data_IF_066115500317
#
_entry.id   IF_066115500317
#
_cell.length_a   1.000
_cell.length_b   1.000
_cell.length_c   1.000
_cell.angle_alpha   90.00
_cell.angle_beta   90.00
_cell.angle_gamma   90.00
#
_symmetry.space_group_name_H-M   'P 1'
#
loop_
_entity.id
_entity.type
_entity.pdbx_description
1 polymer ?
#
# COMPACT_ATOMS: atom_id res chain seq x y z
N UNK A 1 5.87 -1.48 26.44
CA UNK A 1 6.07 -0.36 26.39
C UNK A 1 4.61 1.30 26.79
N UNK A 2 4.11 1.14 28.07
CA UNK A 2 3.68 2.10 28.12
C UNK A 2 3.33 3.58 27.42
N UNK A 3 2.47 4.11 26.88
CA UNK A 3 2.66 5.68 26.20
C UNK A 3 2.74 6.38 27.76
N UNK A 4 4.07 6.91 27.68
CA UNK A 4 4.43 8.24 28.87
C UNK A 4 3.44 9.07 28.82
N UNK A 5 2.33 9.31 29.13
CA UNK A 5 1.41 10.32 29.45
C UNK A 5 2.54 11.40 29.77
N UNK A 6 2.04 12.52 29.14
CA UNK A 6 2.39 13.75 29.72
C UNK A 6 1.47 14.27 31.11
N UNK A 7 2.01 15.46 31.80
CA UNK A 7 1.22 15.92 32.51
C UNK A 7 0.80 16.83 31.89
N UNK A 8 -0.65 16.88 32.58
CA UNK A 8 -1.65 18.28 31.79
C UNK A 8 -1.42 19.36 32.46
N UNK A 9 -2.27 20.51 32.01
CA UNK A 9 -3.03 21.51 33.36
C UNK A 9 -3.18 21.28 34.47
N UNK A 10 -4.16 20.07 34.62
CA UNK A 10 -4.71 19.73 35.98
C UNK A 10 -3.91 19.24 36.65
N UNK A 11 -3.22 18.19 36.28
CA UNK A 11 -1.71 17.55 36.43
C UNK A 11 -0.79 18.88 37.27
N UNK A 12 -0.43 20.06 37.06
CA UNK A 12 0.16 20.89 37.13
C UNK A 12 -0.18 21.76 38.49
N UNK A 13 -1.92 21.61 38.00
CA UNK A 13 -2.45 22.69 39.21
C UNK A 13 -2.57 21.99 40.37
N UNK A 14 -2.96 20.55 40.28
CA UNK A 14 -2.34 19.57 41.33
C UNK A 14 -1.18 19.74 42.33
N UNK A 15 -0.56 19.80 40.84
CA UNK A 15 1.07 19.78 41.88
C UNK A 15 1.29 21.16 42.66
N UNK A 16 0.82 21.96 42.04
CA UNK A 16 0.98 23.31 42.62
C UNK A 16 0.34 23.66 43.97
N UNK A 17 -1.20 23.27 44.10
CA UNK A 17 -1.97 23.21 45.13
C UNK A 17 -1.65 22.24 46.23
N UNK A 18 -1.09 21.05 46.28
CA UNK A 18 0.11 20.33 46.98
C UNK A 18 1.62 20.56 47.16
N UNK A 19 2.15 21.39 46.74
CA UNK A 19 3.23 22.72 47.30
C UNK A 19 2.90 23.29 48.26
N UNK A 20 2.20 24.14 47.78
CA UNK A 20 1.30 25.35 48.59
C UNK A 20 0.64 24.54 49.75
N UNK A 21 -0.10 23.89 50.10
CA UNK A 21 -0.34 22.97 50.97
C UNK A 21 0.56 22.24 51.79
N UNK A 22 1.58 22.46 51.53
CA UNK A 22 3.24 21.85 52.47
C UNK A 22 2.91 19.88 52.33
N UNK A 23 2.29 19.23 51.23
CA UNK A 23 2.37 17.80 50.44
C UNK A 23 3.67 17.21 50.47
N UNK A 24 4.15 15.74 50.84
CA UNK A 24 5.19 15.30 50.07
C UNK A 24 4.94 15.29 48.55
N UNK A 25 6.44 15.07 48.05
CA UNK A 25 6.05 15.17 46.89
C UNK A 25 5.53 13.37 46.77
N UNK A 26 5.73 12.63 47.32
CA UNK A 26 4.96 11.30 47.27
C UNK A 26 3.37 11.29 47.19
N UNK A 27 3.02 12.04 48.18
CA UNK A 27 2.25 11.78 48.31
C UNK A 27 1.04 13.04 46.93
N UNK A 28 1.40 14.13 46.62
CA UNK A 28 1.25 14.82 45.32
C UNK A 28 1.03 13.68 44.09
N UNK A 29 2.56 12.72 43.73
CA UNK A 29 2.34 11.78 43.04
C UNK A 29 1.08 10.94 43.42
N UNK A 30 0.61 10.51 44.28
CA UNK A 30 -0.28 9.56 44.18
C UNK A 30 -1.75 10.51 44.24
N UNK A 31 -1.51 11.75 44.40
CA UNK A 31 -3.04 12.60 43.84
C UNK A 31 -3.33 12.15 42.24
N UNK A 32 -2.23 12.38 41.52
CA UNK A 32 -2.07 12.83 40.16
C UNK A 32 -2.01 11.59 39.26
N UNK A 33 -1.87 10.37 40.59
CA UNK A 33 -2.17 8.73 39.88
C UNK A 33 -0.47 8.77 39.18
N UNK A 34 0.50 9.63 39.46
CA UNK A 34 2.34 9.85 38.73
C UNK A 34 3.12 8.58 39.67
N UNK A 35 4.24 8.87 38.86
CA UNK A 35 5.60 8.38 40.20
C UNK A 35 5.98 9.65 40.40
N UNK A 36 6.44 9.28 41.88
CA UNK A 36 7.16 10.77 42.43
C UNK A 36 8.15 10.83 41.66
N UNK A 37 8.99 11.03 40.96
CA UNK A 37 10.07 10.82 40.60
C UNK A 37 9.46 12.12 39.19
N UNK A 38 8.34 11.58 38.52
CA UNK A 38 7.96 12.82 37.72
C UNK A 38 7.67 13.89 38.40
N UNK A 39 6.77 13.87 39.51
CA UNK A 39 6.42 15.34 40.59
C UNK A 39 7.76 16.21 40.63
N UNK A 40 9.09 14.99 41.36
CA UNK A 40 10.25 15.73 41.47
C UNK A 40 11.09 16.59 40.33
N UNK A 41 10.65 15.34 39.15
CA UNK A 41 11.38 16.12 37.99
C UNK A 41 10.37 17.48 37.52
N UNK A 42 9.29 17.89 37.97
CA UNK A 42 9.06 18.99 37.46
C UNK A 42 8.62 19.92 38.08
N UNK A 43 9.00 20.33 39.54
CA UNK A 43 9.21 21.17 40.51
C UNK A 43 10.41 21.02 40.43
N UNK A 44 11.32 20.69 40.05
CA UNK A 44 12.84 20.83 40.28
C UNK A 44 12.97 21.97 38.81
N UNK A 45 12.27 21.59 37.78
CA UNK A 45 12.71 22.15 36.45
C UNK A 45 11.85 23.62 35.95
N UNK A 46 10.70 23.41 37.13
CA UNK A 46 9.87 24.86 36.97
C UNK A 46 9.65 25.67 37.79
N UNK A 47 10.67 25.56 39.02
CA UNK A 47 10.46 26.66 40.13
C UNK A 47 10.87 27.79 39.92
N UNK A 48 10.37 28.58 40.27
CA UNK A 48 10.77 29.78 39.76
C UNK A 48 12.21 30.46 40.63
N UNK A 49 12.74 31.75 40.62
CA UNK A 49 13.70 32.21 41.54
C UNK A 49 13.06 32.73 42.86
N UNK A 50 12.15 32.70 43.37
CA UNK A 50 11.61 33.00 44.25
C UNK A 50 11.20 31.61 45.06
N UNK A 51 11.35 30.67 44.09
CA UNK A 51 10.92 29.24 45.33
C UNK A 51 9.91 28.34 45.29
N UNK A 52 8.86 29.40 44.28
CA UNK A 52 7.53 29.39 44.21
C UNK A 52 7.28 28.41 42.70
N UNK A 53 6.53 27.25 42.56
CA UNK A 53 6.12 26.25 41.70
C UNK A 53 5.10 27.16 41.47
N UNK A 54 4.67 27.48 40.00
CA UNK A 54 3.38 28.12 39.06
C UNK A 54 3.08 27.07 38.11
N UNK A 55 1.65 26.82 38.13
CA UNK A 55 1.48 25.75 37.34
C UNK A 55 1.42 26.06 35.77
N UNK A 56 0.93 27.84 35.43
CA UNK A 56 0.84 28.29 34.56
C UNK A 56 1.90 28.46 33.39
N UNK A 57 2.82 29.08 34.50
CA UNK A 57 4.37 29.19 33.91
C UNK A 57 4.65 27.84 33.44
N UNK A 58 5.03 26.60 34.18
CA UNK A 58 5.41 25.66 33.81
C UNK A 58 4.47 24.50 32.55
N UNK A 59 3.35 25.26 32.57
CA UNK A 59 2.71 24.52 31.18
C UNK A 59 3.13 25.09 29.88
N UNK A 60 3.17 26.89 30.36
CA UNK A 60 3.87 27.60 29.07
C UNK A 60 5.02 26.88 28.92
N UNK A 61 5.83 26.85 29.57
CA UNK A 61 7.40 26.59 29.34
C UNK A 61 7.27 24.80 28.99
N UNK A 62 6.52 23.78 29.31
CA UNK A 62 6.49 22.87 28.21
C UNK A 62 6.03 22.93 27.49
N UNK A 63 4.80 23.78 27.21
CA UNK A 63 4.58 23.93 25.44
C UNK A 63 5.64 24.72 24.80
N UNK A 64 6.26 25.56 25.16
CA UNK A 64 7.16 26.66 24.49
C UNK A 64 8.41 25.39 24.26
N UNK A 65 8.67 24.46 24.98
CA UNK A 65 10.03 23.05 24.79
C UNK A 65 8.98 21.92 23.55
N UNK A 66 8.15 21.96 23.39
CA UNK A 66 7.35 20.97 22.86
C UNK A 66 7.43 21.41 21.36
N UNK A 67 7.68 23.42 21.48
CA UNK A 67 7.38 23.74 20.12
C UNK A 67 9.30 23.81 19.36
N UNK A 68 10.15 23.55 20.06
CA UNK A 68 11.35 23.68 19.35
C UNK A 68 11.60 22.59 18.60
N UNK A 69 11.97 23.24 17.31
CA UNK A 69 12.24 22.85 15.52
C UNK A 69 13.10 21.70 16.07
N UNK A 70 13.20 20.29 16.11
CA UNK A 70 13.90 19.55 15.79
C UNK A 70 14.31 18.92 14.78
N UNK A 71 15.65 18.58 14.82
CA UNK A 71 15.99 18.29 13.08
C UNK A 71 15.12 16.95 13.01
N UNK A 72 14.90 16.94 11.34
CA UNK A 72 13.97 15.82 11.09
C UNK A 72 15.36 14.14 11.18
N UNK A 73 14.43 13.33 11.20
CA UNK A 73 15.36 12.16 11.53
C UNK A 73 15.76 12.20 10.14
N UNK A 74 15.42 12.46 8.80
CA UNK A 74 16.29 11.92 7.42
C UNK A 74 17.06 13.31 7.32
N UNK A 75 16.96 14.36 7.77
CA UNK A 75 17.63 15.22 7.64
C UNK A 75 19.56 15.08 8.38
N UNK A 76 19.28 14.08 9.36
CA UNK A 76 20.85 13.51 10.52
C UNK A 76 21.09 12.41 10.12
N UNK A 77 19.94 11.29 9.33
CA UNK A 77 20.58 9.97 9.03
C UNK A 77 20.49 9.93 7.53
N UNK A 78 21.96 9.80 6.82
CA UNK A 78 22.17 9.72 5.35
C UNK A 78 21.91 8.08 5.17
N UNK A 79 21.98 7.00 5.79
CA UNK A 79 21.61 5.85 5.01
C UNK A 79 19.86 5.87 5.17
N UNK A 80 19.36 6.15 5.89
CA UNK A 80 17.82 5.90 5.57
C UNK A 80 17.46 7.01 5.23
N UNK A 81 17.86 8.18 4.63
CA UNK A 81 17.22 9.17 4.06
C UNK A 81 17.73 8.72 2.40
N UNK A 82 18.96 8.29 1.93
CA UNK A 82 18.90 7.51 0.37
C UNK A 82 17.95 6.03 0.55
N UNK A 83 17.98 5.54 1.55
CA UNK A 83 16.72 4.36 1.63
C UNK A 83 15.41 4.59 0.99
N UNK A 84 15.01 5.92 2.02
CA UNK A 84 13.67 6.15 1.65
C UNK A 84 13.58 7.38 0.55
N UNK A 85 14.67 7.79 0.21
CA UNK A 85 14.67 8.96 -1.27
C UNK A 85 13.97 7.89 -2.42
N UNK A 86 15.31 6.85 -2.32
CA UNK A 86 15.07 5.36 -3.37
C UNK A 86 13.59 4.88 -3.56
N UNK A 87 12.95 4.49 -2.02
CA UNK A 87 11.66 4.10 -1.95
C UNK A 87 10.70 4.86 -2.51
N UNK A 88 11.03 6.07 -2.13
CA UNK A 88 9.64 6.94 -3.00
C UNK A 88 9.86 6.95 -4.53
N UNK A 89 11.20 6.89 -5.06
CA UNK A 89 11.10 7.64 -6.46
C UNK A 89 10.73 6.31 -7.19
N UNK A 90 10.72 5.11 -6.54
CA UNK A 90 10.52 3.96 -7.19
C UNK A 90 8.31 3.90 -7.18
N UNK A 91 8.08 5.02 -6.57
CA UNK A 91 6.54 5.30 -5.96
C UNK A 91 6.29 4.83 -4.58
N UNK A 92 6.86 4.01 -3.85
CA UNK A 92 6.39 3.37 -2.85
C UNK A 92 5.96 4.33 -1.84
N UNK A 93 4.42 4.43 -1.10
CA UNK A 93 3.77 5.57 -0.42
C UNK A 93 4.99 5.40 0.90
N UNK A 94 4.54 6.82 1.86
CA UNK A 94 5.31 6.12 3.15
C UNK A 94 4.72 5.70 3.93
N UNK A 95 4.22 5.13 4.06
CA UNK A 95 3.13 3.73 4.61
C UNK A 95 3.98 2.75 4.38
N UNK A 96 4.10 2.30 3.26
CA UNK A 96 4.84 1.08 2.44
C UNK A 96 6.05 0.88 3.28
N UNK A 97 6.96 2.14 3.30
CA UNK A 97 8.05 2.29 3.48
C UNK A 97 8.63 2.05 4.58
N UNK A 98 8.26 2.90 5.80
CA UNK A 98 8.23 2.47 7.35
C UNK A 98 7.73 0.84 7.53
N UNK A 99 6.70 1.16 7.08
CA UNK A 99 5.76 -0.20 7.40
C UNK A 99 7.43 -1.92 6.80
N UNK A 100 7.98 -1.80 5.53
CA UNK A 100 8.97 -2.58 4.92
C UNK A 100 10.40 -2.44 6.00
N UNK A 101 10.78 -1.20 6.53
CA UNK A 101 11.88 -1.24 7.22
C UNK A 101 11.54 -1.60 8.14
N UNK A 102 10.28 -1.78 8.88
CA UNK A 102 10.25 -1.92 10.03
C UNK A 102 10.09 -3.65 10.39
N UNK A 103 10.22 -4.48 9.02
CA UNK A 103 10.08 -6.02 8.95
C UNK A 103 11.53 -6.31 8.82
N UNK A 104 12.47 -5.56 7.78
CA UNK A 104 13.45 -5.83 7.70
C UNK A 104 14.40 -5.83 9.29
N UNK A 105 14.25 -4.65 9.95
CA UNK A 105 14.59 -4.30 11.11
C UNK A 105 14.68 -5.16 12.40
N UNK A 106 13.38 -6.09 12.00
CA UNK A 106 13.27 -7.09 12.87
C UNK A 106 13.60 -8.39 12.72
N UNK A 107 14.38 -8.34 11.20
CA UNK A 107 14.83 -9.49 10.36
C UNK A 107 13.95 -10.96 9.96
N UNK A 108 12.20 -9.99 9.88
CA UNK A 108 11.11 -11.40 9.39
C UNK A 108 11.54 -11.40 8.11
N UNK A 109 11.92 -9.99 7.13
CA UNK A 109 11.93 -10.29 5.83
C UNK A 109 13.53 -9.41 5.49
N UNK A 110 14.19 -10.02 4.26
CA UNK A 110 15.43 -9.82 3.96
C UNK A 110 15.21 -7.93 3.63
N UNK A 111 16.35 -7.79 3.14
CA UNK A 111 16.56 -6.20 2.75
C UNK A 111 15.71 -6.27 1.11
N UNK A 112 15.43 -5.45 0.68
CA UNK A 112 15.01 -5.53 -0.92
C UNK A 112 16.10 -5.33 -1.76
N UNK A 113 16.58 -5.96 -3.29
CA UNK A 113 17.29 -6.13 -3.73
C UNK A 113 17.44 -4.19 -4.50
N UNK A 114 15.73 -4.09 -4.58
CA UNK A 114 15.79 -3.06 -5.46
C UNK A 114 15.79 -1.78 -4.98
N UNK A 115 16.19 -1.69 -3.33
CA UNK A 115 16.61 -0.87 -2.45
C UNK A 115 17.98 -0.91 -1.86
N UNK A 116 18.66 0.67 -1.70
CA UNK A 116 19.64 0.55 -0.58
C UNK A 116 19.35 -0.07 0.90
N UNK A 117 20.08 -0.78 0.84
CA UNK A 117 20.01 -1.51 2.50
C UNK A 117 19.74 -0.19 3.70
N UNK A 118 18.77 -0.34 4.52
CA UNK A 118 19.10 0.44 5.92
C UNK A 118 19.30 0.13 6.65
N UNK A 119 20.36 -0.68 7.03
CA UNK A 119 21.05 -1.51 8.31
C UNK A 119 20.13 -1.50 9.48
N UNK A 120 18.93 -1.45 9.24
CA UNK A 120 18.37 -1.94 10.76
C UNK A 120 17.45 -0.40 11.19
N UNK A 121 17.59 0.28 10.41
CA UNK A 121 17.31 1.74 10.50
C UNK A 121 15.39 1.72 10.25
N UNK A 122 14.81 2.12 10.82
CA UNK A 122 13.42 2.38 10.76
C UNK A 122 13.37 3.83 10.70
N UNK A 123 12.10 4.16 10.35
CA UNK A 123 11.31 5.40 10.29
C UNK A 123 9.87 5.20 10.65
N UNK A 124 8.98 6.51 10.92
CA UNK A 124 7.89 6.25 10.88
C UNK A 124 7.14 7.32 10.22
N UNK A 125 5.71 6.66 8.73
CA UNK A 125 5.52 7.47 7.84
C UNK A 125 5.32 8.33 8.53
N UNK A 126 5.08 9.05 9.30
CA UNK A 126 4.53 10.57 9.58
C UNK A 126 6.26 11.42 9.74
N UNK A 127 6.86 10.50 10.30
CA UNK A 127 8.33 11.70 9.94
C UNK A 127 8.73 11.83 8.55
N UNK A 128 8.79 10.22 7.54
CA UNK A 128 8.45 10.50 6.01
C UNK A 128 7.81 11.90 5.66
N UNK A 129 6.40 12.27 5.91
CA UNK A 129 5.24 12.82 5.21
C UNK A 129 5.61 14.40 6.15
N UNK A 130 6.45 14.26 7.12
CA UNK A 130 6.88 15.65 7.47
C UNK A 130 8.11 16.17 6.59
N UNK A 131 8.79 15.25 6.77
CA UNK A 131 9.98 15.14 5.75
C UNK A 131 9.46 15.99 4.03
N UNK A 132 8.71 15.27 3.24
CA UNK A 132 7.98 15.79 2.07
C UNK A 132 7.58 16.90 2.01
N UNK A 133 6.65 17.26 3.31
CA UNK A 133 5.95 18.58 3.22
C UNK A 133 6.98 19.76 3.46
N UNK A 134 8.21 19.60 4.11
CA UNK A 134 9.10 20.32 4.31
C UNK A 134 10.17 20.83 3.10
N UNK A 135 10.00 20.13 1.86
CA UNK A 135 10.92 20.70 0.95
C UNK A 135 9.78 21.09 -0.72
N UNK A 136 10.80 21.72 -1.58
CA UNK A 136 9.82 22.43 -2.30
C UNK A 136 9.59 21.23 -3.10
N UNK A 137 8.39 21.65 -4.04
CA UNK A 137 8.29 20.61 -5.05
C UNK A 137 9.43 20.22 -6.05
N UNK A 138 10.16 21.40 -6.28
CA UNK A 138 11.08 21.84 -7.53
C UNK A 138 11.67 20.19 -7.10
N UNK A 139 12.87 20.54 -5.83
CA UNK A 139 13.42 19.35 -5.20
C UNK A 139 12.60 17.96 -5.07
N UNK A 140 11.53 17.92 -4.88
CA UNK A 140 11.21 16.57 -4.60
C UNK A 140 11.35 15.82 -6.48
N UNK A 141 10.71 16.66 -7.16
CA UNK A 141 10.77 16.51 -8.63
C UNK A 141 11.90 15.82 -8.82
N UNK A 142 13.30 16.69 -8.78
CA UNK A 142 14.36 16.40 -8.83
C UNK A 142 15.17 15.40 -8.18
N UNK A 143 14.46 14.71 -7.28
CA UNK A 143 14.67 13.00 -7.01
C UNK A 143 13.62 12.14 -7.17
N UNK A 144 13.07 12.76 -8.64
CA UNK A 144 12.07 11.76 -8.99
C UNK A 144 11.20 11.11 -8.21
N UNK A 145 10.69 12.34 -7.14
CA UNK A 145 9.80 11.95 -5.72
C UNK A 145 8.02 12.64 -6.67
N UNK A 146 7.32 11.60 -6.83
CA UNK A 146 5.57 11.94 -7.24
C UNK A 146 4.64 11.71 -6.59
N UNK A 147 4.29 12.13 -5.48
CA UNK A 147 3.07 11.72 -5.01
C UNK A 147 1.61 11.80 -6.12
N UNK A 148 0.91 10.46 -5.26
CA UNK A 148 -0.41 9.83 -6.75
C UNK A 148 -1.48 10.31 -6.32
N UNK A 149 -1.30 11.77 -5.66
CA UNK A 149 -2.54 12.65 -5.88
C UNK A 149 -3.24 13.54 -6.93
N UNK A 150 -3.30 13.51 -8.13
CA UNK A 150 -3.85 14.20 -8.67
C UNK A 150 -5.23 14.25 -9.02
N UNK A 151 -6.47 14.12 -8.11
CA UNK A 151 -7.79 14.07 -8.60
C UNK A 151 -8.44 15.55 -8.59
N UNK A 152 -9.43 16.13 -8.86
CA UNK A 152 -9.92 17.00 -9.14
C UNK A 152 -11.35 16.69 -9.10
N UNK A 153 -12.21 15.84 -9.72
CA UNK A 153 -13.82 15.77 -9.37
C UNK A 153 -14.04 14.03 -10.14
N UNK A 154 -14.83 13.78 -10.15
CA UNK A 154 -16.15 12.35 -10.05
C UNK A 154 -16.48 12.72 -11.38
N UNK A 155 -16.86 11.67 -12.15
CA UNK A 155 -17.38 11.87 -13.42
C UNK A 155 -18.21 10.16 -13.18
N UNK A 156 -19.74 10.97 -13.73
CA UNK A 156 -20.94 9.63 -13.92
C UNK A 156 -20.88 8.77 -15.13
N UNK A 157 -21.02 7.33 -14.66
CA UNK A 157 -20.91 6.64 -15.46
C UNK A 157 -21.69 6.34 -16.81
N UNK A 158 -21.43 6.40 -18.13
CA UNK A 158 -22.48 5.97 -19.16
C UNK A 158 -23.56 4.88 -19.08
N UNK A 159 -24.93 5.21 -19.17
CA UNK A 159 -25.60 4.48 -19.59
C UNK A 159 -24.83 2.84 -20.61
N UNK A 160 -25.22 1.40 -19.93
CA UNK A 160 -24.90 0.78 -20.80
C UNK A 160 -26.15 -0.47 -21.73
N UNK A 161 -26.49 -0.03 -22.76
CA UNK A 161 -27.43 -1.32 -23.27
C UNK A 161 -27.28 -2.78 -22.85
N UNK A 162 -27.99 -3.43 -22.96
CA UNK A 162 -28.34 -5.20 -22.28
C UNK A 162 -27.32 -6.01 -23.88
N UNK A 163 -26.30 -6.52 -23.11
CA UNK A 163 -25.31 -7.06 -24.39
C UNK A 163 -26.14 -8.91 -24.09
N UNK A 164 -25.81 -9.35 -25.41
CA UNK A 164 -26.32 -11.33 -25.10
C UNK A 164 -25.91 -11.94 -24.64
N UNK A 165 -26.27 -12.86 -23.96
CA UNK A 165 -25.51 -13.75 -22.79
C UNK A 165 -24.42 -14.49 -23.33
N UNK A 166 -22.89 -14.72 -22.97
CA UNK A 166 -22.23 -15.72 -23.37
C UNK A 166 -22.54 -16.88 -22.77
N UNK A 167 -22.77 -18.02 -24.03
CA UNK A 167 -23.02 -19.33 -24.00
C UNK A 167 -22.19 -19.80 -22.71
N UNK A 168 -22.90 -20.87 -21.98
CA UNK A 168 -22.29 -22.23 -21.19
C UNK A 168 -21.25 -20.85 -20.36
N UNK A 169 -21.87 -19.99 -19.74
CA UNK A 169 -21.09 -19.07 -19.00
C UNK A 169 -21.01 -19.67 -17.91
N UNK A 170 -20.43 -20.50 -16.23
CA UNK A 170 -20.37 -20.27 -14.85
C UNK A 170 -20.33 -19.36 -14.34
N UNK A 171 -21.17 -19.40 -13.28
CA UNK A 171 -20.82 -17.72 -12.46
C UNK A 171 -19.80 -18.23 -11.38
N UNK A 172 -19.75 -16.83 -10.96
CA UNK A 172 -18.49 -17.26 -9.85
C UNK A 172 -19.54 -18.03 -8.28
N UNK A 173 -20.85 -18.18 -8.47
CA UNK A 173 -21.30 -18.81 -6.91
C UNK A 173 -20.53 -20.49 -7.12
N UNK A 174 -20.59 -21.02 -8.73
CA UNK A 174 -20.11 -21.98 -8.90
C UNK A 174 -18.75 -22.38 -8.47
N UNK A 175 -17.97 -21.14 -8.47
CA UNK A 175 -16.51 -21.48 -8.14
C UNK A 175 -16.16 -22.22 -6.88
N UNK A 176 -15.32 -22.80 -6.49
CA UNK A 176 -14.79 -23.48 -5.23
C UNK A 176 -15.15 -22.18 -4.30
N UNK A 177 -14.64 -22.43 -2.57
CA UNK A 177 -14.88 -21.38 -2.14
C UNK A 177 -13.55 -20.59 -1.60
N UNK A 178 -13.54 -19.90 -2.11
CA UNK A 178 -11.75 -18.95 -1.94
C UNK A 178 -11.89 -17.53 -1.54
N UNK A 179 -12.92 -17.35 -0.68
CA UNK A 179 -13.33 -15.93 -0.35
C UNK A 179 -12.34 -15.05 0.80
N UNK A 180 -11.62 -16.42 1.48
CA UNK A 180 -10.86 -15.70 2.52
C UNK A 180 -9.38 -15.14 1.85
N UNK A 181 -9.11 -15.66 0.53
CA UNK A 181 -7.89 -15.36 -0.64
C UNK A 181 -6.31 -16.54 -0.10
N UNK A 182 -6.73 -17.11 0.58
CA UNK A 182 -5.68 -17.92 1.46
C UNK A 182 -5.08 -19.39 0.34
N UNK A 183 -6.13 -19.38 -0.54
CA UNK A 183 -5.87 -20.64 -1.81
C UNK A 183 -5.29 -20.11 -2.83
N UNK A 184 -4.04 -20.55 -3.00
CA UNK A 184 -3.19 -20.02 -4.35
C UNK A 184 -3.52 -20.15 -5.80
N UNK A 185 -3.32 -19.76 -6.77
CA UNK A 185 -3.84 -20.08 -7.73
C UNK A 185 -5.36 -19.62 -8.46
N UNK A 186 -5.91 -18.75 -7.97
CA UNK A 186 -6.98 -17.88 -8.19
C UNK A 186 -6.46 -16.62 -8.90
N UNK A 187 -6.83 -16.50 -9.92
CA UNK A 187 -7.16 -15.26 -11.06
C UNK A 187 -7.67 -14.49 -10.92
N UNK A 188 -7.62 -13.09 -10.87
CA UNK A 188 -8.80 -11.89 -11.21
C UNK A 188 -8.44 -11.29 -12.67
N UNK A 189 -9.45 -11.42 -13.86
CA UNK A 189 -8.86 -10.71 -15.05
C UNK A 189 -9.66 -9.51 -16.03
N UNK A 190 -9.02 -8.88 -16.36
CA UNK A 190 -9.55 -7.84 -17.11
C UNK A 190 -9.01 -7.16 -18.36
N UNK A 191 -9.82 -6.57 -19.25
CA UNK A 191 -9.68 -5.78 -20.11
C UNK A 191 -9.10 -3.99 -19.98
N UNK A 192 -7.70 -3.70 -20.09
CA UNK A 192 -7.40 -2.22 -20.31
C UNK A 192 -7.55 -1.85 -21.58
N UNK A 193 -8.36 -0.91 -22.09
CA UNK A 193 -8.80 -0.67 -23.11
C UNK A 193 -8.58 0.91 -23.49
N UNK A 194 -7.73 0.95 -24.43
CA UNK A 194 -6.92 2.20 -25.28
C UNK A 194 -7.76 3.60 -25.61
N UNK A 195 -7.11 4.35 -26.48
CA UNK A 195 -7.96 5.65 -27.34
C UNK A 195 -9.01 4.95 -28.14
N UNK A 196 -10.23 5.29 -28.15
CA UNK A 196 -11.14 4.90 -28.82
C UNK A 196 -11.39 3.24 -29.31
N UNK A 197 -10.57 2.71 -28.04
CA UNK A 197 -11.02 1.39 -28.34
C UNK A 197 -9.89 0.28 -29.47
N UNK A 198 -8.82 0.94 -30.09
CA UNK A 198 -8.28 1.11 -30.33
C UNK A 198 -7.44 0.02 -30.80
N UNK A 199 -6.93 -0.41 -29.64
CA UNK A 199 -5.67 -0.90 -28.73
C UNK A 199 -6.39 -1.40 -27.25
N UNK A 200 -5.81 -2.53 -26.78
CA UNK A 200 -5.85 -2.49 -25.48
C UNK A 200 -4.87 -4.00 -24.76
N UNK A 201 -4.94 -4.14 -23.65
CA UNK A 201 -3.96 -5.56 -22.77
C UNK A 201 -4.77 -5.68 -21.83
N UNK A 202 -4.69 -7.84 -21.88
CA UNK A 202 -5.47 -7.57 -20.45
C UNK A 202 -4.32 -7.80 -19.14
N UNK A 203 -5.07 -7.92 -18.53
CA UNK A 203 -4.18 -8.02 -17.17
C UNK A 203 -4.69 -9.09 -16.05
N UNK A 204 -3.94 -10.26 -15.56
CA UNK A 204 -4.09 -10.99 -14.96
C UNK A 204 -3.93 -10.65 -13.51
N UNK A 205 -4.48 -10.91 -12.28
CA UNK A 205 -3.97 -10.67 -10.95
C UNK A 205 -4.16 -11.39 -9.98
N UNK A 206 -3.13 -12.23 -9.60
CA UNK A 206 -3.64 -13.75 -8.35
C UNK A 206 -3.91 -12.75 -7.28
N UNK A 207 -5.17 -13.36 -6.71
CA UNK A 207 -6.06 -12.85 -5.75
C UNK A 207 -5.26 -13.05 -3.93
N UNK A 208 -4.49 -14.17 -4.19
CA UNK A 208 -3.70 -14.36 -2.24
C UNK A 208 -2.43 -13.42 -2.42
N UNK A 209 -1.62 -13.37 -3.39
CA UNK A 209 -0.20 -12.75 -3.59
C UNK A 209 -0.57 -10.94 -4.50
N UNK A 210 -1.47 -10.49 -5.18
CA UNK A 210 -1.39 -9.44 -5.90
C UNK A 210 -0.35 -9.68 -7.13
N UNK A 211 0.09 -10.67 -7.83
CA UNK A 211 0.89 -10.70 -8.68
C UNK A 211 0.28 -10.12 -10.03
N UNK A 212 1.08 -9.66 -10.82
CA UNK A 212 0.27 -8.87 -11.67
C UNK A 212 1.00 -9.45 -12.81
N UNK A 213 0.15 -9.87 -13.76
CA UNK A 213 0.68 -9.68 -15.56
C UNK A 213 0.05 -9.30 -16.09
N UNK A 214 0.77 -8.85 -17.41
CA UNK A 214 0.04 -7.65 -18.08
C UNK A 214 0.17 -8.40 -19.59
N UNK A 215 -0.91 -8.52 -20.61
CA UNK A 215 -0.58 -9.37 -21.69
C UNK A 215 -1.28 -8.80 -22.37
N UNK A 216 0.17 -8.27 -24.04
CA UNK A 216 -0.41 -7.49 -25.08
C UNK A 216 -1.52 -8.44 -25.88
N UNK A 217 -1.89 -7.53 -26.42
CA UNK A 217 -2.96 -8.10 -27.63
C UNK A 217 -2.84 -7.43 -28.67
N UNK A 218 -1.69 -7.44 -29.58
CA UNK A 218 -1.13 -6.82 -30.61
C UNK A 218 -2.01 -7.34 -32.15
N UNK A 219 -3.05 -8.53 -32.10
CA UNK A 219 -4.49 -8.47 -33.00
C UNK A 219 -5.56 -8.13 -32.83
N UNK A 220 -5.66 -7.37 -31.63
CA UNK A 220 -6.97 -6.70 -31.21
C UNK A 220 -7.27 -7.47 -30.20
N UNK A 221 -8.75 -7.02 -29.50
CA UNK A 221 -9.76 -7.74 -28.38
C UNK A 221 -10.68 -8.66 -28.83
N UNK A 222 -11.11 -8.84 -29.68
CA UNK A 222 -11.73 -10.14 -30.31
C UNK A 222 -11.53 -11.53 -29.52
N UNK A 223 -12.99 -12.21 -29.20
CA UNK A 223 -12.29 -13.17 -28.71
C UNK A 223 -11.61 -14.50 -28.75
N UNK A 224 -11.36 -14.46 -30.04
CA UNK A 224 -10.37 -15.43 -30.53
C UNK A 224 -8.62 -15.01 -30.46
N UNK A 225 -8.54 -14.17 -30.33
CA UNK A 225 -7.44 -13.23 -30.08
C UNK A 225 -7.05 -12.75 -29.03
N UNK A 226 -7.91 -12.61 -28.02
CA UNK A 226 -8.07 -12.98 -26.57
C UNK A 226 -7.70 -14.01 -25.94
N UNK A 227 -7.86 -14.96 -26.78
CA UNK A 227 -8.29 -16.33 -26.35
C UNK A 227 -6.65 -17.16 -26.73
N UNK A 228 -6.35 -16.75 -27.90
CA UNK A 228 -5.12 -17.17 -28.06
C UNK A 228 -4.07 -16.57 -27.41
N UNK A 229 -3.57 -14.87 -27.01
CA UNK A 229 -2.90 -14.37 -25.98
C UNK A 229 -3.12 -14.85 -24.93
N UNK A 230 -3.84 -15.07 -24.18
CA UNK A 230 -3.73 -15.70 -22.72
C UNK A 230 -3.54 -16.70 -22.59
N UNK A 231 -4.04 -17.88 -23.55
CA UNK A 231 -3.56 -19.23 -23.70
C UNK A 231 -2.13 -19.31 -24.10
N UNK A 232 -1.39 -18.33 -25.05
CA UNK A 232 0.17 -18.29 -24.47
C UNK A 232 0.79 -17.99 -23.19
N UNK A 233 0.53 -16.92 -22.27
CA UNK A 233 0.75 -16.46 -21.40
C UNK A 233 0.48 -17.66 -20.01
N UNK A 234 -0.48 -18.08 -20.47
CA UNK A 234 -0.89 -19.08 -19.32
C UNK A 234 0.34 -20.49 -18.87
N UNK A 235 0.30 -20.63 -20.78
CA UNK A 235 1.20 -21.93 -20.54
C UNK A 235 2.46 -21.82 -20.71
N UNK A 236 3.19 -20.40 -20.25
CA UNK A 236 4.36 -19.89 -20.23
C UNK A 236 4.51 -20.12 -18.36
N UNK A 237 3.41 -20.43 -17.88
CA UNK A 237 3.61 -20.28 -16.23
C UNK A 237 3.59 -21.29 -15.68
N UNK A 238 4.10 -21.95 -14.58
CA UNK A 238 4.30 -22.90 -13.94
C UNK A 238 3.25 -23.76 -13.42
N UNK A 239 3.20 -24.82 -13.71
CA UNK A 239 2.12 -25.92 -13.04
C UNK A 239 1.34 -25.61 -12.37
N UNK A 240 0.07 -25.17 -12.26
CA UNK A 240 -0.51 -25.31 -11.04
C UNK A 240 -1.12 -24.18 -10.30
N UNK A 241 0.13 -22.84 -10.83
CA UNK A 241 0.72 -21.02 -10.57
C UNK A 241 -1.51 -20.77 -11.17
N UNK A 242 -2.35 -21.36 -11.84
CA UNK A 242 -3.26 -20.62 -12.57
C UNK A 242 -3.90 -21.77 -12.29
N UNK A 243 -4.91 -21.91 -11.13
CA UNK A 243 -6.48 -22.45 -11.40
C UNK A 243 -7.87 -22.09 -11.91
N UNK A 244 -8.11 -21.33 -11.38
CA UNK A 244 -9.69 -20.34 -11.50
C UNK A 244 -8.95 -19.24 -12.28
N UNK A 245 -10.10 -18.54 -13.53
CA UNK A 245 -9.52 -16.81 -13.97
C UNK A 245 -11.12 -16.60 -13.90
N UNK A 246 -11.42 -15.30 -13.02
CA UNK A 246 -12.53 -14.64 -13.22
C UNK A 246 -12.20 -13.22 -13.85
N UNK A 247 -13.80 -13.41 -14.92
CA UNK A 247 -13.67 -12.38 -15.53
C UNK A 247 -14.85 -11.29 -15.94
N UNK A 248 -15.17 -10.38 -16.01
CA UNK A 248 -16.46 -9.96 -16.32
C UNK A 248 -17.44 -10.74 -17.62
N UNK A 249 -18.70 -10.09 -17.85
CA UNK A 249 -19.55 -10.70 -19.08
C UNK A 249 -18.99 -9.98 -20.01
N UNK A 250 -17.56 -9.80 -20.24
CA UNK A 250 -17.45 -9.30 -21.63
C UNK A 250 -17.35 -10.39 -22.67
N UNK A 251 -17.80 -9.64 -23.74
CA UNK A 251 -18.05 -10.41 -25.09
C UNK A 251 -16.63 -10.98 -25.46
N UNK A 252 -15.13 -10.39 -25.04
CA UNK A 252 -13.78 -11.03 -25.18
C UNK A 252 -13.42 -12.27 -24.68
N UNK A 253 -14.32 -12.45 -23.45
CA UNK A 253 -14.31 -14.11 -22.82
C UNK A 253 -15.19 -14.84 -23.60
N UNK A 254 -15.69 -14.80 -24.82
CA UNK A 254 -16.71 -15.78 -25.55
C UNK A 254 -16.13 -17.16 -25.70
N UNK A 255 -14.96 -16.94 -25.98
CA UNK A 255 -14.12 -18.48 -26.00
C UNK A 255 -13.43 -18.89 -24.94
N UNK A 256 -14.49 -18.99 -23.88
CA UNK A 256 -13.41 -19.14 -22.09
C UNK A 256 -13.39 -20.74 -22.32
N UNK A 257 -14.22 -21.19 -23.00
CA UNK A 257 -14.62 -22.88 -23.32
C UNK A 257 -13.22 -23.66 -23.86
N UNK A 258 -13.10 -22.50 -24.88
CA UNK A 258 -11.57 -23.04 -25.73
C UNK A 258 -10.39 -23.16 -24.69
N UNK A 259 -10.45 -21.36 -24.02
CA UNK A 259 -9.38 -21.50 -22.91
C UNK A 259 -9.00 -22.63 -21.84
N UNK A 260 -9.99 -22.76 -21.52
CA UNK A 260 -10.41 -23.52 -20.52
C UNK A 260 -9.77 -25.23 -21.26
N UNK A 261 -10.08 -25.25 -22.09
CA UNK A 261 -9.71 -27.00 -22.84
C UNK A 261 -8.02 -26.55 -23.06
N UNK A 262 -7.58 -25.38 -23.35
CA UNK A 262 -6.44 -25.64 -23.93
C UNK A 262 -5.16 -25.40 -23.02
N UNK A 263 -5.62 -25.00 -21.56
CA UNK A 263 -4.48 -24.94 -20.57
C UNK A 263 -5.10 -24.88 -19.18
N UNK A 264 -6.50 -25.85 -19.18
CA UNK A 264 -7.00 -26.65 -17.87
C UNK A 264 -7.41 -25.31 -16.76
N UNK A 265 -7.33 -24.13 -17.29
CA UNK A 265 -8.07 -23.30 -16.33
C UNK A 265 -9.35 -22.95 -15.85
N UNK A 266 -9.77 -23.42 -15.44
CA UNK A 266 -11.33 -22.89 -15.25
C UNK A 266 -11.73 -21.52 -15.35
N UNK A 267 -12.51 -21.11 -16.34
CA UNK A 267 -13.32 -19.83 -16.25
C UNK A 267 -14.50 -19.35 -15.40
N UNK A 268 -14.51 -18.37 -14.71
CA UNK A 268 -15.75 -18.25 -14.15
C UNK A 268 -16.16 -16.23 -14.12
N UNK A 269 -17.48 -16.05 -14.47
CA UNK A 269 -17.84 -14.78 -14.62
C UNK A 269 -18.71 -14.21 -13.21
N UNK A 270 -18.15 -12.85 -12.98
CA UNK A 270 -18.34 -12.09 -12.16
C UNK A 270 -20.09 -11.45 -12.42
N UNK A 271 -20.98 -11.33 -11.49
CA UNK A 271 -22.10 -10.59 -11.54
C UNK A 271 -22.73 -9.51 -11.96
N UNK A 272 -23.35 -9.00 -12.94
CA UNK A 272 -23.62 -7.94 -13.30
C UNK A 272 -23.49 -6.88 -12.22
N UNK A 273 -22.69 -5.51 -12.67
CA UNK A 273 -22.59 -4.64 -11.53
C UNK A 273 -22.16 -5.14 -10.26
N UNK A 274 -21.58 -6.40 -10.13
CA UNK A 274 -20.60 -6.90 -8.90
C UNK A 274 -19.00 -6.12 -8.70
N UNK A 275 -18.83 -5.13 -9.11
CA UNK A 275 -17.01 -4.78 -9.11
C UNK A 275 -16.23 -5.38 -7.82
N UNK A 276 -17.20 -5.43 -6.68
CA UNK A 276 -16.29 -5.80 -5.59
C UNK A 276 -15.75 -7.56 -5.40
N UNK A 277 -16.73 -8.36 -6.88
CA UNK A 277 -16.25 -9.72 -6.82
C UNK A 277 -14.88 -9.77 -7.50
N UNK A 278 -14.61 -8.31 -7.97
CA UNK A 278 -12.90 -8.32 -8.62
C UNK A 278 -12.72 -7.18 -7.60
N UNK A 279 -12.33 -6.70 -7.15
CA UNK A 279 -11.83 -5.40 -5.85
C UNK A 279 -10.38 -6.00 -6.22
N UNK A 280 -9.66 -6.79 -5.90
CA UNK A 280 -8.00 -7.02 -6.99
C UNK A 280 -7.73 -6.63 -7.98
N UNK A 281 -8.70 -6.75 -8.71
CA UNK A 281 -8.24 -6.15 -10.65
C UNK A 281 -8.49 -5.11 -10.63
N UNK A 282 -9.85 -4.40 -9.77
CA UNK A 282 -10.06 -3.34 -10.23
C UNK A 282 -9.24 -2.40 -9.32
N UNK A 283 -8.40 -2.45 -8.53
CA UNK A 283 -7.61 -1.54 -7.23
C UNK A 283 -6.31 -2.02 -8.28
N UNK A 284 -5.59 -3.04 -9.24
CA UNK A 284 -4.51 -2.94 -9.87
C UNK A 284 -4.48 -2.18 -11.08
N UNK A 285 -5.77 -2.39 -11.61
CA UNK A 285 -6.31 -1.61 -13.02
C UNK A 285 -5.80 -0.01 -12.68
N UNK A 286 -6.15 0.46 -11.48
CA UNK A 286 -5.91 2.12 -10.80
C UNK A 286 -4.48 2.32 -10.88
N UNK A 287 -4.06 0.92 -10.59
CA UNK A 287 -2.30 1.40 -10.51
C UNK A 287 -1.81 1.60 -11.50
N UNK A 288 -2.08 0.85 -12.66
CA UNK A 288 -1.51 0.55 -14.18
C UNK A 288 -2.00 1.16 -14.84
N UNK A 289 -2.94 2.47 -14.39
CA UNK A 289 -3.48 3.76 -15.74
C UNK A 289 -2.62 4.69 -14.63
N UNK A 290 -1.90 4.46 -14.07
CA UNK A 290 -0.87 5.53 -14.28
C UNK A 290 0.63 5.91 -15.03
N UNK A 291 0.96 4.23 -15.72
CA UNK A 291 1.52 4.34 -16.94
C UNK A 291 0.78 4.23 -18.49
N UNK A 292 -0.46 3.51 -17.94
CA UNK A 292 -1.44 3.60 -19.49
C UNK A 292 -2.40 4.56 -18.93
N UNK A 293 -2.52 5.79 -18.98
CA UNK A 293 -3.52 6.57 -18.73
C UNK A 293 -4.97 6.18 -19.53
N UNK A 294 -5.61 6.76 -19.41
CA UNK A 294 -7.03 6.74 -20.27
C UNK A 294 -7.48 7.64 -21.28
N UNK A 295 -7.64 7.30 -22.62
CA UNK A 295 -7.76 8.52 -23.64
C UNK A 295 -5.90 8.28 -24.43
N UNK A 296 -5.70 7.05 -24.14
CA UNK A 296 -4.32 7.17 -24.86
C UNK A 296 -3.87 5.67 -25.41
N UNK A 297 -2.95 5.59 -26.76
CA UNK A 297 -2.91 4.16 -27.59
C UNK A 297 -2.24 3.17 -26.30
N UNK A 298 -2.72 1.97 -25.95
CA UNK A 298 -1.82 0.86 -25.95
C UNK A 298 -1.00 0.30 -26.37
N UNK A 299 0.32 0.40 -26.28
CA UNK A 299 1.44 -0.44 -26.79
C UNK A 299 1.22 -1.97 -27.01
N UNK A 300 1.47 -2.85 -27.97
CA UNK A 300 1.38 -3.80 -27.89
C UNK A 300 3.10 -4.78 -27.43
N UNK A 301 3.94 -4.05 -27.05
CA UNK A 301 5.39 -4.54 -26.94
C UNK A 301 5.40 -5.18 -25.15
N UNK A 302 5.14 -6.45 -25.23
CA UNK A 302 5.05 -6.97 -24.32
C UNK A 302 6.18 -6.78 -23.60
N UNK A 303 7.48 -6.55 -23.66
CA UNK A 303 8.54 -6.15 -22.85
C UNK A 303 8.17 -5.21 -22.20
N UNK A 304 7.58 -3.79 -22.51
CA UNK A 304 7.29 -3.20 -21.87
C UNK A 304 6.06 -2.86 -20.89
N UNK A 305 5.23 -4.18 -21.42
CA UNK A 305 4.00 -4.01 -20.54
C UNK A 305 4.89 -4.71 -19.39
N UNK A 306 5.54 -5.85 -19.29
CA UNK A 306 6.10 -6.55 -18.14
C UNK A 306 6.95 -5.56 -17.31
N UNK A 307 7.35 -4.42 -17.85
CA UNK A 307 8.32 -3.07 -17.18
C UNK A 307 7.07 -2.77 -16.30
N UNK A 308 6.19 -2.72 -17.06
CA UNK A 308 5.04 -1.97 -15.86
C UNK A 308 4.35 -2.97 -15.11
N UNK A 309 4.46 -3.91 -15.35
CA UNK A 309 3.76 -5.16 -14.77
C UNK A 309 4.86 -5.34 -13.25
N UNK A 310 5.82 -5.17 -13.42
CA UNK A 310 7.14 -5.19 -12.51
C UNK A 310 7.24 -3.61 -11.02
N UNK A 311 6.89 -3.22 -11.53
CA UNK A 311 6.78 -1.96 -10.53
C UNK A 311 5.76 -1.98 -9.46
N UNK A 312 4.48 -2.36 -9.93
CA UNK A 312 3.85 -2.92 -8.75
C UNK A 312 3.20 -3.93 -8.26
N UNK A 313 4.46 -4.88 -8.50
CA UNK A 313 4.88 -6.28 -8.25
C UNK A 313 6.02 -6.96 -7.03
N UNK A 314 6.75 -5.29 -7.49
CA UNK A 314 7.91 -5.61 -6.03
C UNK A 314 7.67 -4.00 -5.17
N UNK A 315 6.14 -3.78 -5.17
CA UNK A 315 5.66 -2.32 -3.84
C UNK A 315 5.16 -3.58 -3.01
N UNK A 316 5.71 -3.46 -1.96
CA UNK A 316 5.65 -3.63 -0.76
C UNK A 316 3.96 -3.41 -0.21
N UNK A 317 3.24 -4.66 -0.04
CA UNK A 317 2.30 -4.56 0.47
C UNK A 317 1.52 -5.00 1.95
N UNK A 318 0.66 -4.05 2.30
CA UNK A 318 0.78 -3.87 3.84
C UNK A 318 -0.50 -5.41 3.91
N UNK A 319 -1.20 -5.99 3.44
CA UNK A 319 -1.90 -7.06 3.36
C UNK A 319 -1.25 -8.42 3.08
N UNK A 320 0.16 -8.02 2.54
CA UNK A 320 0.96 -9.26 2.61
C UNK A 320 2.05 -8.82 3.82
N UNK A 321 1.74 -8.87 4.88
CA UNK A 321 2.86 -8.22 5.96
C UNK A 321 4.00 -7.83 5.13
N UNK A 322 3.98 -6.69 4.40
CA UNK A 322 4.67 -5.87 3.68
C UNK A 322 5.63 -6.52 2.77
N UNK A 323 5.46 -7.54 2.43
CA UNK A 323 6.43 -8.32 1.02
C UNK A 323 5.82 -7.55 0.39
N UNK A 324 6.71 -8.18 -1.34
CA UNK A 324 6.26 -7.59 -2.57
C UNK A 324 5.07 -8.76 -3.44
N UNK A 325 4.01 -8.62 -3.85
CA UNK A 325 4.26 -9.15 -4.72
C UNK A 325 4.63 -10.69 -5.38
N UNK A 326 5.81 -10.15 -5.73
CA UNK A 326 6.62 -10.61 -6.32
C UNK A 326 7.30 -11.98 -5.93
N UNK A 327 7.99 -11.58 -4.66
CA UNK A 327 8.17 -11.90 -2.93
C UNK A 327 7.09 -13.25 -3.03
N UNK A 328 5.93 -12.93 -2.40
CA UNK A 328 5.14 -13.73 -2.13
C UNK A 328 4.52 -14.64 -3.27
N UNK A 329 4.75 -14.52 -4.25
CA UNK A 329 4.25 -15.62 -5.74
C UNK A 329 5.19 -16.41 -5.89
N UNK A 330 6.55 -15.81 -6.17
CA UNK A 330 7.62 -17.17 -5.64
C UNK A 330 7.73 -18.25 -4.55
N UNK A 331 7.66 -17.86 -3.81
CA UNK A 331 7.52 -18.58 -2.35
C UNK A 331 6.48 -19.35 -2.44
N UNK A 332 5.37 -19.02 -3.29
CA UNK A 332 3.86 -19.84 -3.65
C UNK A 332 4.45 -20.75 -4.79
N UNK A 333 5.14 -20.50 -5.56
CA UNK A 333 5.48 -21.29 -6.55
C UNK A 333 6.84 -22.39 -5.76
N UNK A 334 7.49 -22.03 -5.45
CA UNK A 334 9.04 -22.70 -4.59
C UNK A 334 7.69 -23.99 -3.80
N UNK A 335 6.85 -23.62 -2.90
CA UNK A 335 6.29 -24.59 -1.89
C UNK A 335 5.44 -25.46 -2.42
N UNK A 336 5.11 -25.19 -4.11
CA UNK A 336 3.96 -26.33 -4.96
C UNK A 336 5.15 -27.25 -5.50
N UNK A 337 6.33 -27.32 -5.21
CA UNK A 337 7.45 -28.38 -6.04
C UNK A 337 7.71 -29.30 -4.97
#
# INVERSE_FOLDING_TARGET
MGCRRMLSVEDRAAIMAGVDAGLSQVRIAQLIGRSPSVVCREIARHTGPDGQYRAEEADKAARAARRRPKKRLLDCDEILRRRVIADLSQGHTPRQISGRLSMEACGTLPSMDTSPDAQGHTISHEAIYTWIYAHPKKTLIEHGICLPSRRWMRKKPPASGRKPPIVGMRLIDERPDISDRKIPGNWEGDLIIGQDGASACATLVERTTRYLIIVALPLGRKADQVCDALTRRIQGLPDQAMRTLTWDQGREMARHQRLTHDTGVEVFFAHPHSPWERGTNENTNRLIRRYLPKGTPITSHQPYLDAIAYEPGNCPRATLGYRTPTEAFNELIATTH
#
